data_IF_896817332893
#
_entry.id   IF_896817332893
#
_cell.length_a   1.000
_cell.length_b   1.000
_cell.length_c   1.000
_cell.angle_alpha   90.00
_cell.angle_beta   90.00
_cell.angle_gamma   90.00
#
_symmetry.space_group_name_H-M   'P 1'
#
loop_
_entity.id
_entity.type
_entity.pdbx_description
1 polymer ?
#
# COMPACT_ATOMS: atom_id res chain seq x y z
N UNK A 1 21.99 -47.27 42.09
CA UNK A 1 21.99 -46.00 42.39
C UNK A 1 22.86 -45.00 41.07
N UNK A 2 22.16 -45.15 40.20
CA UNK A 2 22.78 -44.38 38.40
C UNK A 2 24.20 -43.46 38.91
N UNK A 3 24.58 -43.12 38.03
CA UNK A 3 25.40 -41.89 37.51
C UNK A 3 25.65 -42.08 36.34
N UNK A 4 24.91 -41.64 35.64
CA UNK A 4 25.05 -41.18 33.84
C UNK A 4 25.45 -40.27 33.84
N UNK A 5 26.40 -40.54 32.11
CA UNK A 5 27.28 -40.48 31.38
C UNK A 5 26.68 -39.12 31.15
N UNK A 6 27.81 -37.71 31.04
CA UNK A 6 27.22 -36.25 30.42
C UNK A 6 27.09 -36.43 28.66
N UNK A 7 25.66 -35.86 28.11
CA UNK A 7 25.25 -35.83 27.27
C UNK A 7 26.06 -34.75 26.24
N UNK A 8 26.74 -34.92 25.12
CA UNK A 8 27.36 -34.41 23.92
C UNK A 8 26.38 -33.03 23.77
N UNK A 9 26.71 -31.96 23.94
CA UNK A 9 25.77 -30.75 23.37
C UNK A 9 26.16 -30.61 21.89
N UNK A 10 25.17 -31.28 20.83
CA UNK A 10 25.16 -31.04 19.59
C UNK A 10 24.63 -29.92 19.82
N UNK A 11 25.04 -28.94 19.40
CA UNK A 11 24.93 -27.06 18.61
C UNK A 11 24.09 -27.49 16.97
N UNK A 12 23.08 -27.72 17.36
CA UNK A 12 22.22 -27.81 16.11
C UNK A 12 21.97 -26.69 15.56
N UNK A 13 22.70 -25.99 14.69
CA UNK A 13 22.76 -24.78 14.04
C UNK A 13 21.26 -24.47 13.30
N UNK A 14 20.64 -23.90 13.82
CA UNK A 14 19.24 -23.77 13.14
C UNK A 14 19.44 -22.91 12.07
N UNK A 15 19.15 -23.61 10.48
CA UNK A 15 19.15 -22.63 9.16
C UNK A 15 18.15 -21.68 9.55
N UNK A 16 18.64 -20.26 9.44
CA UNK A 16 17.65 -19.47 9.21
C UNK A 16 16.24 -19.89 8.32
N UNK A 17 15.31 -19.71 8.69
CA UNK A 17 14.22 -20.03 7.37
C UNK A 17 13.90 -18.93 6.99
N UNK A 18 14.80 -18.80 6.00
CA UNK A 18 14.54 -17.97 4.32
C UNK A 18 12.57 -17.51 4.72
N UNK A 19 12.29 -16.56 4.81
CA UNK A 19 10.69 -16.62 4.94
C UNK A 19 10.62 -16.70 3.40
N UNK A 20 9.78 -17.00 2.52
CA UNK A 20 9.49 -16.63 1.66
C UNK A 20 9.33 -15.29 1.35
N UNK A 21 9.67 -14.44 0.15
CA UNK A 21 9.57 -13.09 0.18
C UNK A 21 7.92 -13.16 -0.02
N UNK A 22 7.59 -12.42 0.86
CA UNK A 22 6.04 -11.92 1.18
C UNK A 22 5.02 -11.28 -0.42
N UNK A 23 5.11 -12.02 -1.11
CA UNK A 23 4.04 -11.21 -1.77
C UNK A 23 2.45 -11.00 -1.31
N UNK A 24 3.17 -10.55 -0.49
CA UNK A 24 0.82 -9.81 0.10
C UNK A 24 0.52 -8.91 -0.59
N UNK A 25 1.12 -8.57 -1.67
CA UNK A 25 0.41 -7.24 -2.27
C UNK A 25 1.21 -7.14 -3.50
N UNK A 26 -0.01 -7.81 -4.46
CA UNK A 26 -0.71 -8.48 -5.80
C UNK A 26 -0.15 -7.52 -6.76
N UNK A 27 -0.05 -6.25 -6.32
CA UNK A 27 0.16 -5.38 -8.07
C UNK A 27 1.19 -4.29 -7.33
N UNK A 28 1.71 -4.70 -6.38
CA UNK A 28 3.06 -3.77 -6.16
C UNK A 28 4.19 -3.70 -7.01
N UNK A 29 4.67 -2.16 -7.07
CA UNK A 29 5.84 -1.83 -7.99
C UNK A 29 6.90 -2.37 -7.68
N UNK A 30 7.85 -3.13 -8.61
CA UNK A 30 9.01 -4.04 -8.34
C UNK A 30 9.97 -3.24 -8.06
N UNK A 31 10.99 -3.73 -7.55
CA UNK A 31 12.19 -2.50 -6.78
C UNK A 31 12.24 -1.75 -7.81
N UNK A 32 12.74 -1.62 -9.30
CA UNK A 32 13.17 -0.73 -9.95
C UNK A 32 11.73 0.10 -10.57
N UNK A 33 10.86 0.01 -10.69
CA UNK A 33 9.56 0.61 -10.48
C UNK A 33 9.88 1.63 -9.20
N UNK A 34 9.60 1.07 -7.99
CA UNK A 34 9.24 1.82 -6.93
C UNK A 34 10.90 2.73 -7.03
N UNK A 35 11.64 2.47 -6.99
CA UNK A 35 12.59 2.97 -7.14
C UNK A 35 13.20 4.81 -7.94
N UNK A 36 12.47 4.09 -8.95
CA UNK A 36 12.24 5.19 -10.17
C UNK A 36 11.12 6.02 -9.54
N UNK A 37 10.14 5.76 -9.40
CA UNK A 37 8.82 6.56 -8.48
C UNK A 37 9.68 7.51 -7.66
N UNK A 38 9.99 7.06 -6.11
CA UNK A 38 10.90 7.86 -5.38
C UNK A 38 11.59 8.71 -5.69
N UNK A 39 12.88 8.22 -6.80
CA UNK A 39 13.75 9.26 -7.34
C UNK A 39 12.83 10.69 -8.09
N UNK A 40 11.85 10.12 -9.00
CA UNK A 40 10.84 11.27 -9.62
C UNK A 40 10.23 12.10 -8.69
N UNK A 41 9.58 11.61 -7.48
CA UNK A 41 9.26 12.40 -6.67
C UNK A 41 10.53 13.57 -5.61
N UNK A 42 11.54 12.80 -5.31
CA UNK A 42 12.51 13.87 -4.93
C UNK A 42 12.79 14.61 -6.39
N UNK A 43 12.94 14.11 -6.99
CA UNK A 43 13.42 15.63 -8.44
C UNK A 43 12.30 16.65 -8.17
N UNK A 44 11.25 16.10 -8.37
CA UNK A 44 10.34 17.37 -8.42
C UNK A 44 10.52 17.88 -7.00
N UNK A 45 10.77 17.85 -5.66
CA UNK A 45 10.55 18.33 -4.68
C UNK A 45 12.16 19.71 -4.42
N UNK A 46 13.21 18.73 -5.23
CA UNK A 46 14.42 20.18 -5.48
C UNK A 46 14.07 20.52 -6.77
N UNK A 47 13.06 20.28 -7.54
CA UNK A 47 12.89 21.33 -8.57
C UNK A 47 12.09 22.65 -8.37
N UNK A 48 11.44 22.29 -6.95
CA UNK A 48 9.96 23.37 -6.45
C UNK A 48 10.77 24.04 -5.74
N UNK A 49 11.90 23.63 -4.94
CA UNK A 49 13.08 24.45 -4.36
C UNK A 49 13.69 25.36 -4.67
N UNK A 50 14.15 24.81 -5.89
CA UNK A 50 14.95 25.44 -7.01
C UNK A 50 14.16 26.96 -7.74
N UNK A 51 12.89 27.03 -7.39
CA UNK A 51 12.20 27.72 -8.31
C UNK A 51 11.40 28.30 -7.20
N UNK A 52 11.52 28.59 -6.62
CA UNK A 52 10.15 29.63 -5.45
C UNK A 52 9.56 30.42 -5.91
N UNK A 53 9.44 31.29 -7.21
CA UNK A 53 8.59 32.36 -7.94
C UNK A 53 7.30 31.36 -7.98
N UNK A 54 7.21 29.69 -8.23
CA UNK A 54 6.61 29.20 -9.00
C UNK A 54 5.68 28.50 -7.86
N UNK A 55 3.96 29.29 -8.20
CA UNK A 55 3.25 29.02 -7.04
C UNK A 55 2.71 27.51 -6.75
N UNK A 56 2.76 27.63 -5.48
CA UNK A 56 1.90 26.30 -4.88
C UNK A 56 0.82 26.59 -4.02
N UNK A 57 -0.51 25.98 -4.31
CA UNK A 57 -1.27 26.35 -3.40
C UNK A 57 -1.30 26.25 -1.99
N UNK A 58 -2.24 26.66 -1.19
CA UNK A 58 -1.96 26.08 0.25
C UNK A 58 -2.94 25.12 0.70
N UNK A 59 -3.63 24.22 -0.95
CA UNK A 59 -4.49 23.17 -0.29
C UNK A 59 -4.01 22.04 -1.54
N UNK A 60 -2.35 21.97 -1.60
CA UNK A 60 -1.66 21.08 -2.06
C UNK A 60 -1.31 20.08 -1.42
N UNK A 61 -1.84 18.72 -2.22
CA UNK A 61 -1.24 17.63 -1.87
C UNK A 61 -0.91 16.41 -2.88
N UNK A 62 0.03 15.59 -1.61
CA UNK A 62 1.08 14.70 -2.99
C UNK A 62 0.51 13.38 -2.41
N UNK A 63 -0.10 12.45 -3.09
CA UNK A 63 -0.73 11.49 -3.08
C UNK A 63 -0.51 9.80 -3.55
N UNK A 64 0.46 8.78 -2.40
CA UNK A 64 0.49 7.76 -3.36
C UNK A 64 -0.68 6.53 -2.70
N UNK A 65 -1.15 6.43 -3.62
CA UNK A 65 -2.25 5.46 -3.21
C UNK A 65 -1.97 3.92 -4.05
N UNK A 66 -2.40 2.79 -3.42
CA UNK A 66 -1.95 1.42 -4.27
C UNK A 66 -3.49 0.88 -3.68
N UNK A 67 -3.88 0.22 -4.38
CA UNK A 67 -4.88 -0.37 -5.11
C UNK A 67 -4.92 -2.02 -5.34
N UNK A 68 -5.19 -2.90 -4.31
CA UNK A 68 -4.71 -4.41 -3.95
C UNK A 68 -5.73 -4.77 -5.58
N UNK A 69 -5.50 -5.34 -6.32
CA UNK A 69 -5.54 -6.49 -7.73
C UNK A 69 -6.05 -7.69 -7.40
N UNK A 70 -6.95 -8.12 -6.58
CA UNK A 70 -7.25 -9.39 -5.87
C UNK A 70 -8.16 -9.67 -6.83
N UNK A 71 -8.24 -11.45 -6.73
CA UNK A 71 -9.95 -11.71 -7.36
C UNK A 71 -10.97 -11.60 -6.37
N UNK A 72 -10.92 -11.56 -4.99
CA UNK A 72 -11.92 -11.29 -4.13
C UNK A 72 -11.78 -9.70 -3.59
N UNK A 73 -13.14 -9.73 -2.41
CA UNK A 73 -12.75 -8.20 -1.32
C UNK A 73 -12.40 -8.83 -0.54
N UNK A 74 -12.50 -10.30 0.27
CA UNK A 74 -11.55 -10.72 1.19
C UNK A 74 -10.19 -10.71 1.08
N UNK A 75 -9.82 -10.82 -0.07
CA UNK A 75 -8.10 -10.68 -0.37
C UNK A 75 -7.65 -9.39 -0.35
N UNK A 76 -8.31 -8.70 -1.05
CA UNK A 76 -8.08 -6.82 -1.13
C UNK A 76 -7.95 -6.27 0.11
N UNK A 77 -8.90 -6.44 1.19
CA UNK A 77 -9.05 -6.47 2.29
C UNK A 77 -8.10 -6.66 3.76
N UNK A 78 -7.18 -8.11 3.10
CA UNK A 78 -6.28 -8.51 3.81
C UNK A 78 -5.17 -8.54 3.19
N UNK A 79 -5.26 -7.76 2.37
CA UNK A 79 -4.12 -7.01 1.78
C UNK A 79 -3.70 -5.56 2.92
N UNK A 80 -4.87 -4.76 2.65
CA UNK A 80 -4.98 -3.60 3.21
C UNK A 80 -4.20 -3.95 5.22
N UNK A 81 -5.46 -5.15 5.60
CA UNK A 81 -4.29 -5.28 6.88
C UNK A 81 -3.00 -5.62 7.19
N UNK A 82 -2.49 -6.38 5.81
CA UNK A 82 -1.33 -6.40 6.05
C UNK A 82 -0.03 -5.18 5.57
N UNK A 83 -1.01 -3.77 4.87
CA UNK A 83 -0.13 -2.91 4.86
C UNK A 83 -0.46 -1.71 6.42
N UNK A 84 -1.44 -1.99 7.23
CA UNK A 84 -1.64 -1.52 8.10
C UNK A 84 -0.57 -1.70 9.07
N UNK A 85 -0.18 -3.38 9.65
CA UNK A 85 0.46 -4.08 10.11
C UNK A 85 1.91 -3.17 10.03
N UNK A 86 2.20 -3.14 8.76
CA UNK A 86 3.03 -2.25 8.42
C UNK A 86 3.48 -0.90 8.82
N UNK A 87 2.32 0.11 8.66
CA UNK A 87 2.56 1.35 8.96
C UNK A 87 1.83 1.50 10.59
N UNK A 88 1.70 0.16 11.29
CA UNK A 88 1.73 0.21 12.64
C UNK A 88 -0.02 1.30 12.87
N UNK A 89 -0.98 0.93 11.98
CA UNK A 89 -2.05 1.40 12.06
C UNK A 89 -3.21 0.25 11.66
N UNK A 90 -4.59 0.77 11.70
CA UNK A 90 -5.40 -0.20 12.47
C UNK A 90 -6.35 0.37 10.79
N UNK A 91 -6.54 -0.17 9.96
CA UNK A 91 -7.07 -0.24 8.91
C UNK A 91 -8.98 -0.10 9.28
N UNK A 92 -9.79 0.97 8.21
CA UNK A 92 -10.88 1.66 8.86
C UNK A 92 -11.81 1.99 7.64
N UNK A 93 -13.17 1.59 7.65
CA UNK A 93 -13.78 2.31 6.46
C UNK A 93 -14.19 4.16 6.65
N UNK A 94 -13.71 4.36 4.90
CA UNK A 94 -14.07 5.51 5.08
C UNK A 94 -15.10 5.56 3.91
N UNK A 95 -16.52 5.68 3.70
CA UNK A 95 -17.72 5.37 3.05
C UNK A 95 -17.89 4.12 2.36
N UNK A 96 -17.49 3.78 1.19
CA UNK A 96 -17.29 2.52 0.52
C UNK A 96 -16.56 1.54 0.29
N UNK A 97 -15.23 2.35 1.24
CA UNK A 97 -13.94 1.93 0.56
C UNK A 97 -13.43 1.55 2.14
N UNK A 98 -12.58 0.42 2.37
CA UNK A 98 -11.80 0.08 3.24
C UNK A 98 -10.08 0.23 3.23
N UNK A 99 -9.83 1.33 4.33
CA UNK A 99 -8.22 1.56 3.49
C UNK A 99 -7.70 1.52 4.73
N UNK A 100 -6.29 1.50 4.96
CA UNK A 100 -4.99 2.17 5.88
C UNK A 100 -4.22 3.67 5.21
N UNK A 101 -3.97 4.11 6.19
CA UNK A 101 -2.76 5.40 5.41
C UNK A 101 -2.41 6.01 6.42
N UNK A 102 -1.11 6.81 5.87
CA UNK A 102 -0.10 7.14 6.68
C UNK A 102 0.14 9.17 5.92
N UNK A 103 -0.28 9.90 7.07
CA UNK A 103 0.23 11.40 6.43
C UNK A 103 1.60 11.71 7.08
N UNK A 104 2.07 12.08 6.10
CA UNK A 104 3.21 13.64 6.72
C UNK A 104 3.16 14.91 6.34
N UNK A 105 2.48 15.64 6.82
CA UNK A 105 2.60 17.30 6.28
C UNK A 105 1.46 17.49 4.95
N UNK A 106 1.89 17.83 4.08
CA UNK A 106 0.70 17.39 2.58
C UNK A 106 1.00 16.02 1.95
N UNK A 107 2.11 14.97 2.48
CA UNK A 107 2.14 13.97 1.59
C UNK A 107 1.01 12.33 2.28
N UNK A 108 0.53 12.04 1.50
CA UNK A 108 0.08 10.92 2.05
C UNK A 108 0.09 9.91 1.34
N UNK A 109 0.58 8.53 2.01
CA UNK A 109 0.65 7.21 1.54
C UNK A 109 -1.08 6.31 1.83
N UNK A 110 -1.64 5.70 1.05
CA UNK A 110 -2.99 5.26 1.21
C UNK A 110 -2.88 3.81 0.44
N UNK A 111 -3.92 2.73 1.25
CA UNK A 111 -3.86 1.43 0.73
C UNK A 111 -5.02 1.42 0.61
N UNK A 112 -5.86 0.97 -0.71
CA UNK A 112 -7.25 1.43 -0.37
C UNK A 112 -7.73 0.04 -1.11
N UNK A 113 -8.43 -1.01 -0.37
CA UNK A 113 -9.77 -1.53 -0.82
C UNK A 113 -10.85 -1.30 -1.45
N UNK A 114 -11.58 -0.93 -2.68
CA UNK A 114 -12.81 -1.35 -3.12
C UNK A 114 -13.71 -2.26 -3.44
N UNK A 115 -14.54 -2.68 -2.59
CA UNK A 115 -15.81 -3.64 -3.06
C UNK A 115 -16.03 -4.05 -3.90
N UNK A 116 -16.27 -4.96 -4.73
CA UNK A 116 -16.44 -5.25 -5.81
C UNK A 116 -18.19 -4.72 -6.10
N UNK A 117 -18.67 -4.42 -5.31
CA UNK A 117 -20.51 -4.12 -4.97
C UNK A 117 -19.94 -2.82 -5.65
N UNK A 118 -18.96 -1.92 -5.22
CA UNK A 118 -19.00 -0.15 -4.95
C UNK A 118 -18.04 0.05 -6.51
N UNK A 119 -17.67 -0.87 -6.70
CA UNK A 119 -17.12 -1.18 -8.39
C UNK A 119 -17.91 -1.12 -9.51
N UNK A 120 -18.81 -2.00 -9.25
CA UNK A 120 -20.19 -2.39 -9.87
C UNK A 120 -21.15 -1.01 -10.11
N UNK A 121 -21.02 -0.39 -9.26
CA UNK A 121 -22.21 0.83 -9.04
C UNK A 121 -21.66 1.44 -9.53
N UNK A 122 -20.46 2.13 -9.50
CA UNK A 122 -19.65 3.05 -10.36
C UNK A 122 -19.67 2.98 -11.83
N UNK A 123 -19.58 1.77 -11.84
CA UNK A 123 -19.04 0.84 -13.51
C UNK A 123 -20.85 1.08 -14.03
N UNK A 124 -21.74 1.19 -13.46
CA UNK A 124 -23.14 1.31 -13.73
C UNK A 124 -23.83 2.91 -13.64
N UNK A 125 -23.01 3.58 -12.88
CA UNK A 125 -23.32 5.03 -13.40
C UNK A 125 -22.65 5.35 -14.22
N UNK A 126 -21.00 5.06 -14.42
CA UNK A 126 -20.54 6.06 -15.93
C UNK A 126 -21.43 5.14 -17.49
N UNK A 127 -21.78 4.28 -17.36
CA UNK A 127 -22.94 4.09 -18.28
C UNK A 127 -24.13 4.55 -17.95
N UNK A 128 -24.96 5.40 -17.27
CA UNK A 128 -25.95 6.07 -17.21
C UNK A 128 -25.65 7.70 -17.97
N UNK A 129 -24.37 8.20 -16.99
CA UNK A 129 -23.81 9.64 -17.14
C UNK A 129 -23.28 9.78 -18.43
N UNK A 130 -22.91 9.01 -19.51
CA UNK A 130 -22.26 8.68 -20.35
C UNK A 130 -23.36 9.16 -21.65
N UNK A 131 -24.51 9.20 -21.46
CA UNK A 131 -25.84 9.11 -22.19
C UNK A 131 -26.26 11.05 -22.58
N UNK A 132 -25.75 11.67 -21.38
CA UNK A 132 -25.55 13.30 -21.39
C UNK A 132 -24.82 13.93 -22.22
N UNK A 133 -25.57 14.02 -23.98
CA UNK A 133 -25.08 14.97 -24.73
C UNK A 133 -25.93 16.26 -24.23
N UNK A 134 -25.48 17.56 -24.21
CA UNK A 134 -25.77 18.51 -23.93
C UNK A 134 -25.75 19.24 -25.34
N UNK A 135 -27.17 19.00 -25.85
CA UNK A 135 -27.24 19.86 -27.01
C UNK A 135 -27.61 21.67 -26.62
#
# INVERSE_FOLDING_TARGET
>A
MSNTEPEEDKRRTVPGVFLPEREFFTDAAGPELRERIITDMRTLANFLEEHPQLPISPHTSVEVTYFPRTESDQAAIAEVVEAGSHLGRIPAWEGDHYLVEHHHGAGRYRVVAIPARVRARYRSWLTYSGHVRQD
#
